data_IF_402313801447
#
_entry.id   IF_402313801447
#
_cell.length_a   1.000
_cell.length_b   1.000
_cell.length_c   1.000
_cell.angle_alpha   90.00
_cell.angle_beta   90.00
_cell.angle_gamma   90.00
#
_symmetry.space_group_name_H-M   'P 1'
#
loop_
_entity.id
_entity.type
_entity.pdbx_description
1 polymer ?
#
# COMPACT_ATOMS: atom_id res chain seq x y z
N UNK A 1 -55.23 10.94 -6.65
CA UNK A 1 -53.89 10.58 -5.74
C UNK A 1 -53.19 9.29 -6.32
N UNK A 2 -52.83 9.26 -7.96
CA UNK A 2 -52.12 8.09 -8.65
C UNK A 2 -51.00 9.05 -9.19
N UNK A 3 -50.75 10.08 -9.54
CA UNK A 3 -49.52 10.89 -9.92
C UNK A 3 -48.34 11.17 -9.08
N UNK A 4 -48.99 10.94 -7.89
CA UNK A 4 -47.48 11.43 -6.44
C UNK A 4 -46.41 9.67 -6.77
N UNK A 5 -47.03 8.69 -6.84
CA UNK A 5 -46.23 7.55 -6.91
C UNK A 5 -45.25 6.90 -7.55
N UNK A 6 -45.45 7.49 -8.78
CA UNK A 6 -44.56 7.55 -9.49
C UNK A 6 -43.22 8.16 -9.69
N UNK A 7 -42.90 9.43 -9.17
CA UNK A 7 -42.07 10.05 -8.77
C UNK A 7 -41.15 9.64 -7.58
N UNK A 8 -41.73 9.17 -6.88
CA UNK A 8 -40.72 8.15 -5.70
C UNK A 8 -39.98 6.98 -6.01
N UNK A 9 -40.27 6.18 -7.08
CA UNK A 9 -39.80 5.51 -7.43
C UNK A 9 -38.28 5.87 -8.45
N UNK A 10 -38.64 6.90 -9.22
CA UNK A 10 -37.27 7.28 -10.17
C UNK A 10 -36.24 7.63 -9.47
N UNK A 11 -36.58 8.75 -8.06
CA UNK A 11 -35.79 9.06 -7.01
C UNK A 11 -34.63 7.82 -6.14
N UNK A 12 -35.24 6.86 -6.33
CA UNK A 12 -34.29 5.50 -5.39
C UNK A 12 -33.56 4.74 -6.24
N UNK A 13 -33.31 5.02 -8.22
CA UNK A 13 -32.50 4.25 -8.74
C UNK A 13 -31.48 5.17 -8.76
N UNK A 14 -30.89 6.53 -8.43
CA UNK A 14 -29.68 6.86 -8.57
C UNK A 14 -28.88 6.95 -7.33
N UNK A 15 -28.69 6.04 -6.63
CA UNK A 15 -28.09 5.69 -4.73
C UNK A 15 -27.06 4.49 -5.06
N UNK A 16 -27.35 3.87 -6.52
CA UNK A 16 -26.43 2.70 -6.82
C UNK A 16 -25.41 2.73 -7.85
N UNK A 17 -24.78 4.04 -7.84
CA UNK A 17 -23.63 3.95 -8.93
C UNK A 17 -22.29 4.58 -8.64
N UNK A 18 -21.77 3.83 -6.89
CA UNK A 18 -20.24 4.02 -6.96
C UNK A 18 -20.02 2.59 -6.04
N UNK A 19 -19.98 1.51 -6.65
CA UNK A 19 -19.18 0.70 -5.49
C UNK A 19 -18.48 0.19 -6.23
N UNK A 20 -17.12 0.97 -5.78
CA UNK A 20 -15.63 0.78 -5.91
C UNK A 20 -15.58 -0.46 -5.09
N UNK A 21 -15.24 -2.27 -5.30
CA UNK A 21 -15.31 -3.39 -4.79
C UNK A 21 -13.99 -2.90 -3.97
N UNK A 22 -14.54 -2.28 -2.33
CA UNK A 22 -13.41 -2.01 -1.25
C UNK A 22 -12.84 -3.58 -0.83
N UNK A 23 -11.81 -4.01 -1.17
CA UNK A 23 -10.75 -4.84 -0.68
C UNK A 23 -9.85 -4.54 0.93
N UNK A 24 -9.03 -6.37 1.21
CA UNK A 24 -8.70 -6.09 2.11
C UNK A 24 -7.24 -6.83 1.91
N UNK A 25 -6.65 -5.88 2.67
CA UNK A 25 -5.37 -6.25 2.57
C UNK A 25 -4.66 -7.99 3.09
N UNK A 26 -4.74 -9.24 2.77
CA UNK A 26 -4.59 -10.23 2.95
C UNK A 26 -2.71 -10.57 2.58
N UNK A 27 -2.16 -10.95 3.76
CA UNK A 27 -0.43 -11.31 3.82
C UNK A 27 -0.60 -12.86 4.14
N UNK A 28 -0.99 -13.90 3.62
CA UNK A 28 -1.13 -14.99 4.12
C UNK A 28 -0.07 -15.98 4.54
N UNK A 29 0.65 -15.16 4.16
CA UNK A 29 2.26 -15.99 4.15
C UNK A 29 3.56 -15.04 4.66
N UNK A 30 4.10 -14.97 5.68
CA UNK A 30 5.05 -14.05 5.73
C UNK A 30 6.46 -14.37 5.69
N UNK A 31 6.51 -15.79 6.00
CA UNK A 31 7.68 -16.52 5.74
C UNK A 31 8.31 -16.55 4.29
N UNK A 32 8.07 -15.83 3.53
CA UNK A 32 8.51 -16.08 1.98
C UNK A 32 9.80 -15.02 2.00
N UNK A 33 9.83 -13.87 2.77
CA UNK A 33 10.76 -13.19 2.87
C UNK A 33 11.76 -13.33 3.82
N UNK A 34 13.07 -12.95 3.85
CA UNK A 34 13.95 -12.58 4.55
C UNK A 34 14.80 -11.42 4.37
N UNK A 35 14.42 -10.63 3.36
CA UNK A 35 14.86 -9.21 3.79
C UNK A 35 14.26 -8.33 3.36
N UNK A 36 13.92 -6.70 4.51
CA UNK A 36 12.95 -5.66 4.10
C UNK A 36 14.47 -4.48 4.02
N UNK A 37 14.08 -3.79 2.91
CA UNK A 37 14.63 -2.84 2.65
C UNK A 37 13.88 -1.69 2.54
N UNK A 38 13.94 -0.42 3.39
CA UNK A 38 13.31 0.47 3.35
C UNK A 38 13.98 1.76 2.82
N UNK A 39 12.76 1.93 2.13
CA UNK A 39 13.85 3.18 1.41
C UNK A 39 13.20 4.71 1.31
N UNK A 40 13.57 6.00 1.87
CA UNK A 40 12.93 6.91 1.83
C UNK A 40 13.33 7.80 0.18
N UNK A 41 12.00 8.11 -0.06
CA UNK A 41 12.18 9.26 -1.90
C UNK A 41 11.94 10.12 -0.75
N UNK A 42 12.99 11.28 -1.29
CA UNK A 42 12.89 12.96 -0.82
C UNK A 42 13.43 13.19 -2.24
N UNK A 43 12.51 14.66 -2.71
CA UNK A 43 12.28 15.38 -3.49
C UNK A 43 12.29 14.54 -5.33
N UNK A 44 11.89 13.24 -5.28
CA UNK A 44 11.97 12.40 -5.84
C UNK A 44 13.27 11.97 -6.50
N UNK A 45 13.95 11.97 -5.41
CA UNK A 45 15.35 11.50 -5.43
C UNK A 45 15.84 10.32 -4.00
N UNK A 46 16.41 9.10 -4.42
CA UNK A 46 16.79 8.12 -3.56
C UNK A 46 18.17 8.32 -3.30
N UNK A 47 19.20 7.59 -2.21
CA UNK A 47 20.14 7.43 -2.01
C UNK A 47 20.34 6.44 -1.23
N UNK A 48 21.77 5.80 -0.93
CA UNK A 48 21.75 5.08 -0.13
C UNK A 48 21.98 5.23 1.47
N UNK A 49 22.38 6.41 1.81
CA UNK A 49 22.07 7.72 3.31
C UNK A 49 20.37 7.15 3.07
N UNK A 50 19.85 6.91 2.58
CA UNK A 50 18.27 7.04 2.72
C UNK A 50 17.66 5.27 2.71
N UNK A 51 18.46 4.65 2.96
CA UNK A 51 18.13 3.12 3.00
C UNK A 51 18.61 2.30 3.85
N UNK A 52 17.78 1.67 4.68
CA UNK A 52 17.90 0.69 5.38
C UNK A 52 17.78 -1.14 5.08
N UNK A 53 18.24 -1.53 5.23
CA UNK A 53 18.21 -2.96 5.38
C UNK A 53 17.74 -3.74 6.64
N UNK A 54 16.82 -4.83 6.64
CA UNK A 54 16.75 -5.41 8.24
C UNK A 54 15.99 -6.72 7.24
N UNK A 55 17.20 -7.49 8.30
CA UNK A 55 17.11 -8.72 8.30
C UNK A 55 16.66 -9.70 9.19
N UNK A 56 16.22 -8.96 10.14
CA UNK A 56 15.51 -9.57 11.25
C UNK A 56 13.91 -9.57 11.11
N UNK A 57 13.90 -10.83 11.14
CA UNK A 57 12.41 -12.15 10.58
C UNK A 57 11.33 -11.63 11.34
N UNK A 58 11.37 -10.77 12.92
CA UNK A 58 10.16 -11.02 13.61
C UNK A 58 9.98 -9.51 13.24
N UNK A 59 10.81 -8.66 13.10
CA UNK A 59 10.73 -7.28 12.57
C UNK A 59 9.89 -7.33 11.39
N UNK A 60 10.24 -8.20 10.54
CA UNK A 60 9.75 -8.13 8.91
C UNK A 60 8.41 -8.82 8.64
N UNK A 61 8.32 -9.99 10.10
CA UNK A 61 6.37 -10.12 10.38
C UNK A 61 5.47 -8.91 10.76
N UNK A 62 6.17 -8.65 11.77
CA UNK A 62 5.44 -7.18 12.45
C UNK A 62 4.88 -6.38 11.31
N UNK A 63 6.03 -5.91 10.46
CA UNK A 63 5.82 -4.49 9.23
C UNK A 63 4.22 -5.54 8.58
N UNK A 64 4.64 -6.44 7.82
CA UNK A 64 3.79 -7.21 7.16
C UNK A 64 2.12 -7.66 8.08
N UNK A 65 2.42 -7.67 9.27
CA UNK A 65 1.19 -7.73 10.38
C UNK A 65 0.18 -6.04 10.53
N UNK A 66 1.40 -5.26 10.33
CA UNK A 66 0.69 -3.90 10.56
C UNK A 66 -0.33 -3.33 9.01
N UNK A 67 0.29 -3.80 8.30
CA UNK A 67 -0.98 -3.82 7.06
C UNK A 67 -1.85 -4.85 6.81
N UNK A 68 -1.40 -5.78 7.02
CA UNK A 68 -2.59 -6.68 7.01
C UNK A 68 -4.02 -6.58 7.54
N UNK A 69 -5.04 -6.97 7.04
CA UNK A 69 -6.50 -6.55 7.04
C UNK A 69 -6.64 -4.63 7.15
N UNK A 70 -6.49 -3.77 6.29
CA UNK A 70 -6.19 -2.66 5.85
C UNK A 70 -7.47 -2.35 4.79
N UNK A 71 -8.23 -1.76 5.09
CA UNK A 71 -9.01 -1.46 3.80
C UNK A 71 -8.62 -0.42 2.45
N UNK A 72 -8.59 -1.49 1.77
CA UNK A 72 -8.43 -0.65 0.63
C UNK A 72 -9.04 -1.10 -1.37
N UNK A 73 -8.70 -0.24 -1.95
CA UNK A 73 -9.57 -0.47 -3.38
C UNK A 73 -8.54 -0.61 -4.79
N UNK A 74 -9.15 -1.36 -5.62
CA UNK A 74 -8.30 -1.61 -6.58
C UNK A 74 -7.90 -0.25 -7.38
N UNK A 75 -6.59 -0.18 -7.79
CA UNK A 75 -6.37 1.07 -8.55
C UNK A 75 -5.70 0.29 -9.85
N UNK A 76 -5.09 1.33 -10.63
CA UNK A 76 -4.89 0.39 -12.27
C UNK A 76 -3.09 1.55 -11.91
N UNK A 77 -2.36 0.64 -12.78
CA UNK A 77 -1.08 1.28 -12.97
C UNK A 77 -0.47 2.65 -13.32
N UNK A 78 -1.50 3.19 -14.04
CA UNK A 78 -1.23 4.82 -14.21
C UNK A 78 -1.62 5.78 -13.10
N UNK A 79 -3.11 5.17 -12.48
CA UNK A 79 -3.61 6.08 -11.47
C UNK A 79 -2.44 5.84 -10.26
N UNK A 80 -1.64 4.55 -10.17
CA UNK A 80 -0.61 4.36 -8.82
C UNK A 80 0.85 5.20 -9.57
N UNK A 81 0.97 5.31 -10.53
CA UNK A 81 2.18 5.91 -11.19
C UNK A 81 1.65 7.64 -11.00
N UNK A 82 0.80 7.83 -11.24
CA UNK A 82 0.15 9.13 -10.83
C UNK A 82 -0.13 10.33 -9.73
N UNK A 83 -0.96 8.84 -8.66
CA UNK A 83 -0.30 9.00 -7.34
C UNK A 83 1.11 9.79 -6.87
N UNK A 84 1.76 8.81 -7.57
CA UNK A 84 3.50 8.82 -6.91
C UNK A 84 3.98 10.13 -7.32
N UNK A 85 3.90 10.53 -8.70
CA UNK A 85 4.69 11.51 -9.58
C UNK A 85 4.23 13.14 -8.77
N UNK A 86 2.84 12.44 -8.14
CA UNK A 86 2.16 14.20 -7.52
C UNK A 86 2.51 14.35 -6.06
N UNK A 87 3.72 13.27 -5.55
CA UNK A 87 4.49 13.44 -4.46
C UNK A 87 5.38 13.43 -4.39
N UNK A 88 6.47 14.26 -3.53
CA UNK A 88 8.07 14.11 -3.97
C UNK A 88 8.43 14.08 -3.00
N UNK A 89 7.63 12.79 -1.85
CA UNK A 89 8.24 12.30 -0.85
C UNK A 89 7.29 11.31 0.23
N UNK A 90 7.86 10.18 -0.10
CA UNK A 90 7.47 8.83 0.45
C UNK A 90 8.48 7.56 1.10
N UNK A 91 7.99 6.52 1.48
CA UNK A 91 8.50 5.24 1.86
C UNK A 91 8.14 4.39 1.48
N UNK A 92 9.04 3.76 0.63
CA UNK A 92 8.87 2.28 0.33
C UNK A 92 9.70 1.20 0.93
N UNK A 93 8.82 0.18 1.21
CA UNK A 93 9.25 -1.05 1.91
C UNK A 93 8.90 -1.78 0.64
N UNK A 94 9.83 -2.61 0.64
CA UNK A 94 10.43 -3.74 -0.55
C UNK A 94 10.55 -4.72 0.35
N UNK A 95 9.74 -5.99 0.15
CA UNK A 95 10.39 -7.27 0.87
C UNK A 95 10.87 -8.19 -0.30
N UNK A 96 11.97 -9.10 0.38
CA UNK A 96 12.45 -10.14 -0.88
C UNK A 96 13.31 -11.02 -0.11
N UNK A 97 13.19 -12.10 -1.19
CA UNK A 97 14.40 -13.58 -0.62
C UNK A 97 15.56 -13.57 -1.31
N UNK A 98 16.08 -12.91 -0.17
CA UNK A 98 17.76 -13.17 -0.08
C UNK A 98 18.44 -11.36 -0.18
N UNK A 99 19.91 -11.32 -0.39
CA UNK A 99 20.41 -10.14 -0.85
C UNK A 99 20.45 -9.83 -1.69
N UNK A 100 19.86 -10.37 -3.01
CA UNK A 100 19.78 -9.76 -4.54
C UNK A 100 19.17 -8.76 -4.51
N UNK A 101 19.84 -7.25 -4.77
CA UNK A 101 19.60 -6.18 -5.14
C UNK A 101 18.97 -6.20 -6.33
N UNK A 102 18.99 -7.20 -7.58
CA UNK A 102 18.74 -7.34 -8.68
C UNK A 102 17.12 -7.25 -8.90
N UNK A 103 16.81 -6.00 -9.40
CA UNK A 103 15.79 -5.52 -9.52
C UNK A 103 14.06 -6.76 -10.41
N UNK A 104 14.71 -8.19 -10.42
CA UNK A 104 13.53 -9.05 -11.42
C UNK A 104 12.33 -9.45 -10.54
N UNK A 105 11.59 -7.84 -10.60
CA UNK A 105 10.25 -7.89 -10.06
C UNK A 105 9.29 -8.78 -9.82
N UNK A 106 9.55 -9.44 -8.36
CA UNK A 106 8.73 -10.63 -8.28
C UNK A 106 8.10 -10.31 -6.54
N UNK A 107 8.84 -9.27 -5.77
CA UNK A 107 8.74 -9.57 -4.47
C UNK A 107 7.60 -8.16 -3.91
N UNK A 108 6.85 -8.59 -2.97
CA UNK A 108 5.93 -7.93 -2.53
C UNK A 108 6.37 -6.52 -1.53
N UNK A 109 6.05 -5.33 -1.78
CA UNK A 109 6.02 -4.18 -1.30
C UNK A 109 5.14 -3.38 -1.15
N UNK A 110 4.96 -2.00 -0.43
CA UNK A 110 4.48 -0.70 -0.57
C UNK A 110 4.96 0.18 -0.51
N UNK A 111 4.24 1.18 -0.72
CA UNK A 111 4.85 2.53 -0.45
C UNK A 111 3.66 3.50 0.57
N UNK A 112 4.31 4.23 1.16
CA UNK A 112 3.57 4.88 2.08
C UNK A 112 4.06 6.60 2.04
N UNK A 113 2.92 7.24 1.77
CA UNK A 113 3.44 8.75 1.33
C UNK A 113 3.12 9.48 2.66
N UNK A 114 3.66 10.72 3.02
CA UNK A 114 3.22 11.69 4.18
C UNK A 114 2.22 11.83 4.52
N UNK A 115 1.07 11.73 3.56
CA UNK A 115 -0.44 11.50 4.45
C UNK A 115 -0.84 10.42 5.29
N UNK A 116 0.04 9.86 4.74
CA UNK A 116 -0.56 8.26 5.52
C UNK A 116 -1.08 7.48 4.31
N UNK A 117 -1.34 7.80 3.34
CA UNK A 117 -2.56 6.67 2.32
C UNK A 117 -0.83 5.59 2.38
N UNK A 118 -1.34 4.35 1.76
CA UNK A 118 -0.25 3.11 1.19
C UNK A 118 -0.85 2.65 0.16
N UNK A 119 -0.37 2.79 -0.80
CA UNK A 119 -0.32 2.10 -2.28
C UNK A 119 0.84 0.80 -1.82
N UNK A 120 -0.27 -0.24 -2.51
CA UNK A 120 0.38 -1.88 -2.63
C UNK A 120 0.57 -1.97 -4.26
N UNK A 121 1.73 -2.45 -3.99
CA UNK A 121 2.65 -2.60 -5.53
C UNK A 121 1.46 -4.02 -6.15
N UNK A 122 1.14 -5.09 -5.30
CA UNK A 122 0.32 -6.09 -5.17
C UNK A 122 -0.70 -6.19 -4.43
N UNK A 123 -1.79 -7.17 -4.51
CA UNK A 123 -2.41 -7.48 -3.15
C UNK A 123 -2.55 -8.55 -2.82
N UNK A 124 -1.52 -9.16 -3.28
CA UNK A 124 -0.50 -10.79 -2.32
C UNK A 124 0.98 -10.65 -3.64
N UNK A 125 1.78 -11.16 -2.38
CA UNK A 125 2.92 -11.81 -2.86
C UNK A 125 3.01 -12.70 -3.91
N UNK A 126 4.05 -12.57 -5.45
CA UNK A 126 3.69 -13.15 -6.27
C UNK A 126 2.75 -13.76 -6.99
N UNK A 127 1.81 -12.82 -7.07
CA UNK A 127 0.85 -12.27 -8.09
C UNK A 127 0.64 -11.66 -9.07
N UNK A 128 0.34 -11.55 -10.47
CA UNK A 128 -0.06 -10.18 -11.42
C UNK A 128 -1.26 -9.30 -10.71
N UNK A 129 -1.87 -9.50 -9.79
CA UNK A 129 -2.72 -8.78 -9.62
C UNK A 129 -2.57 -7.14 -9.34
N UNK A 130 -3.49 -6.25 -9.17
CA UNK A 130 -3.92 -4.67 -9.55
C UNK A 130 -2.82 -4.46 -8.26
N UNK A 131 -2.60 -3.25 -8.54
CA UNK A 131 -2.13 -2.31 -7.44
C UNK A 131 -3.34 -1.87 -6.74
N UNK A 132 -3.01 -1.76 -5.04
CA UNK A 132 -4.00 -1.36 -4.06
C UNK A 132 -3.89 0.12 -3.43
N UNK A 133 -4.94 0.66 -3.33
CA UNK A 133 -4.58 2.50 -2.56
C UNK A 133 -5.63 2.57 -1.29
N UNK A 134 -4.85 2.31 -0.01
CA UNK A 134 -5.86 2.53 1.44
C UNK A 134 -6.73 3.45 1.09
N UNK A 135 -8.18 2.87 1.84
CA UNK A 135 -9.29 4.17 1.47
C UNK A 135 -9.24 5.03 2.64
N UNK A 136 -8.12 4.92 3.97
CA UNK A 136 -8.29 5.45 4.51
C UNK A 136 -6.77 6.30 5.02
N UNK A 137 -6.28 7.33 5.88
CA UNK A 137 -5.06 7.49 5.61
C UNK A 137 -4.34 6.64 7.38
N UNK A 138 -3.08 6.36 7.28
CA UNK A 138 -2.94 5.88 8.60
C UNK A 138 -1.60 6.64 8.91
N UNK A 139 -1.64 7.94 9.00
CA UNK A 139 -0.55 9.07 9.70
C UNK A 139 0.45 7.97 10.81
N UNK A 140 -0.22 7.51 11.78
CA UNK A 140 0.45 7.17 12.92
C UNK A 140 1.52 6.03 12.10
N UNK A 141 0.86 5.47 11.49
CA UNK A 141 1.71 3.67 10.90
C UNK A 141 3.14 3.72 10.44
N UNK A 142 3.14 4.90 9.65
CA UNK A 142 4.96 5.07 8.91
C UNK A 142 5.73 5.19 10.31
N UNK A 143 5.39 6.02 11.14
CA UNK A 143 6.07 6.29 12.80
C UNK A 143 6.16 5.07 13.19
N UNK A 144 5.41 4.63 13.57
CA UNK A 144 5.29 3.04 14.64
C UNK A 144 6.18 2.07 13.58
N UNK A 145 5.96 2.09 12.32
CA UNK A 145 7.19 1.24 11.78
C UNK A 145 8.59 1.98 11.70
N UNK A 146 8.70 3.02 11.74
CA UNK A 146 10.02 3.53 11.66
C UNK A 146 10.62 3.93 13.01
N UNK A 147 9.64 3.89 13.95
CA UNK A 147 10.23 3.46 15.61
C UNK A 147 10.64 1.92 15.84
N UNK A 148 9.78 0.96 15.24
CA UNK A 148 9.96 -0.61 15.75
C UNK A 148 11.20 -0.89 14.56
N UNK A 149 11.75 -0.36 13.17
CA UNK A 149 12.86 -0.64 12.44
C UNK A 149 13.60 0.09 13.25
N UNK A 150 14.01 1.50 14.20
CA UNK A 150 14.79 2.12 14.16
C UNK A 150 15.55 3.24 12.98
N UNK A 151 14.32 3.60 12.34
CA UNK A 151 14.58 4.14 10.77
C UNK A 151 14.78 5.41 11.28
N UNK A 152 15.76 6.49 11.12
CA UNK A 152 16.28 7.61 11.75
C UNK A 152 15.98 9.15 10.78
N UNK A 153 16.18 8.66 9.61
CA UNK A 153 15.84 8.94 8.34
C UNK A 153 14.23 9.83 7.78
#
# INVERSE_FOLDING_TARGET
>A
MRKLSVILVVLISLLCACSTEQKTVQVDNKDFVNTLFVQKVENNFTSDKLLKQIEDQEKIEQVLSMVEGLEAEEIDNDELIGVLENHANYYMFQFSEGENTNTDRGDYGFQVLEDGIILFSYDQPNTSSQPLITVNTHKDLLEDMKEMLEITF
#
